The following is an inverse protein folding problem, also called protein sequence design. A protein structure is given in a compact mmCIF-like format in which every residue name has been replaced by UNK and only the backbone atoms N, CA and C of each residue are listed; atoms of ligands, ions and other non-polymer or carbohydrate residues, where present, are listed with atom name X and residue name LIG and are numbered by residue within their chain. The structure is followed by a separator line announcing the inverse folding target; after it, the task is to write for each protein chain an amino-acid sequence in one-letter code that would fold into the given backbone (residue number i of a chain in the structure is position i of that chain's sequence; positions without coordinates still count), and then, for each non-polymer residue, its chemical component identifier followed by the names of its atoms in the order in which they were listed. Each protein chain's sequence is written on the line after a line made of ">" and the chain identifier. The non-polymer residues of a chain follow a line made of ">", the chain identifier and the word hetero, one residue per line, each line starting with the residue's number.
data_IF_895030108226
#
_entry.id   IF_895030108226
#
_cell.length_a   1.000
_cell.length_b   1.000
_cell.length_c   1.000
_cell.angle_alpha   90.00
_cell.angle_beta   90.00
_cell.angle_gamma   90.00
#
_symmetry.space_group_name_H-M   'P 1'
#
loop_
_entity.id
_entity.type
_entity.pdbx_description
1 polymer ?
#
# COMPACT_ATOMS: atom_id res chain seq x y z
N UNK A 1 3.76 -18.09 -25.88
CA UNK A 1 4.63 -17.80 -26.94
C UNK A 1 5.30 -16.38 -26.75
N UNK A 2 6.80 -16.56 -26.55
CA UNK A 2 7.33 -14.91 -26.27
C UNK A 2 7.44 -14.69 -27.58
N UNK A 3 6.86 -12.72 -26.99
CA UNK A 3 6.97 -11.86 -28.00
C UNK A 3 8.34 -10.71 -27.77
N UNK A 4 9.34 -11.45 -28.39
CA UNK A 4 10.23 -10.05 -28.34
C UNK A 4 10.40 -9.17 -29.58
N UNK A 5 10.61 -7.55 -28.52
CA UNK A 5 10.20 -6.63 -30.08
C UNK A 5 12.17 -6.53 -30.16
N UNK A 6 12.25 -6.23 -31.61
CA UNK A 6 13.32 -6.64 -32.07
C UNK A 6 14.16 -5.59 -32.15
N UNK A 7 15.54 -4.91 -31.42
CA UNK A 7 16.34 -4.35 -31.52
C UNK A 7 17.50 -4.50 -32.27
N UNK A 8 18.12 -4.07 -33.27
CA UNK A 8 19.15 -4.79 -33.98
C UNK A 8 20.76 -4.50 -33.34
N UNK A 9 21.77 -5.43 -33.84
CA UNK A 9 23.01 -5.54 -33.85
C UNK A 9 23.98 -5.24 -32.53
N UNK A 10 25.02 -6.22 -32.14
CA UNK A 10 26.19 -6.19 -33.37
C UNK A 10 26.61 -7.52 -31.73
N UNK A 11 27.68 -8.59 -32.64
CA UNK A 11 27.89 -10.09 -32.61
C UNK A 11 28.97 -9.34 -31.75
N UNK A 12 29.05 -10.44 -30.47
CA UNK A 12 30.10 -10.80 -30.03
C UNK A 12 29.76 -12.42 -29.15
N UNK A 13 30.36 -13.12 -28.92
CA UNK A 13 30.34 -14.46 -28.69
C UNK A 13 31.15 -14.97 -27.30
N UNK A 14 30.29 -14.83 -26.34
CA UNK A 14 30.93 -15.15 -24.70
C UNK A 14 29.60 -15.82 -23.89
N UNK A 15 30.18 -17.30 -23.63
CA UNK A 15 29.13 -17.66 -22.82
C UNK A 15 27.73 -17.78 -22.05
N UNK A 16 27.57 -19.08 -22.49
CA UNK A 16 26.52 -19.78 -21.87
C UNK A 16 25.21 -18.65 -20.97
N UNK A 17 24.44 -18.48 -21.76
CA UNK A 17 23.26 -17.62 -21.23
C UNK A 17 22.26 -18.16 -19.99
N UNK A 18 22.97 -17.42 -18.69
CA UNK A 18 22.29 -17.19 -17.52
C UNK A 18 21.02 -16.21 -18.49
N UNK A 19 19.80 -15.91 -18.65
CA UNK A 19 19.11 -15.28 -18.65
C UNK A 19 19.20 -13.88 -17.80
N UNK A 20 19.15 -13.19 -18.39
CA UNK A 20 19.38 -11.78 -17.74
C UNK A 20 17.78 -11.80 -17.25
N UNK A 21 17.67 -11.45 -15.55
CA UNK A 21 16.38 -11.35 -15.32
C UNK A 21 15.65 -10.00 -16.00
N UNK A 22 15.05 -9.54 -16.89
CA UNK A 22 14.55 -8.30 -17.39
C UNK A 22 13.09 -8.04 -16.58
N UNK A 23 13.22 -6.89 -15.93
CA UNK A 23 11.77 -6.50 -14.61
C UNK A 23 10.98 -6.57 -15.88
N UNK A 24 10.64 -6.43 -16.65
CA UNK A 24 9.66 -6.90 -17.83
C UNK A 24 8.86 -8.22 -18.17
N UNK A 25 9.12 -9.04 -17.00
CA UNK A 25 8.23 -10.29 -17.34
C UNK A 25 6.87 -10.37 -16.67
N UNK A 26 6.42 -10.09 -17.64
CA UNK A 26 4.95 -10.24 -17.57
C UNK A 26 4.30 -12.14 -17.65
N UNK A 27 2.94 -12.10 -17.18
CA UNK A 27 3.00 -13.57 -16.77
C UNK A 27 1.43 -13.65 -17.38
N UNK A 28 0.96 -14.27 -17.80
CA UNK A 28 -0.72 -14.43 -18.70
C UNK A 28 -1.46 -15.33 -17.75
N UNK A 29 -0.64 -16.03 -16.60
CA UNK A 29 -1.46 -16.61 -15.55
C UNK A 29 -0.56 -17.27 -14.63
N UNK A 30 -1.14 -17.65 -13.26
CA UNK A 30 -0.62 -18.01 -12.41
C UNK A 30 0.06 -20.18 -12.72
N UNK A 31 -0.28 -20.44 -13.67
CA UNK A 31 0.14 -22.08 -13.96
C UNK A 31 1.23 -21.42 -14.84
N UNK A 32 1.88 -20.44 -15.94
CA UNK A 32 2.94 -19.63 -16.34
C UNK A 32 4.09 -19.49 -15.38
N UNK A 33 3.39 -18.89 -14.23
CA UNK A 33 4.04 -18.18 -13.50
C UNK A 33 4.92 -19.33 -12.98
N UNK A 34 4.02 -20.62 -12.78
CA UNK A 34 4.49 -21.94 -11.99
C UNK A 34 5.33 -22.50 -12.84
N UNK A 35 5.27 -22.71 -14.01
CA UNK A 35 6.29 -23.34 -15.05
C UNK A 35 7.84 -22.32 -15.28
N UNK A 36 7.71 -21.00 -15.02
CA UNK A 36 8.48 -20.58 -14.94
C UNK A 36 9.32 -20.91 -13.64
N UNK A 37 8.81 -20.42 -12.49
CA UNK A 37 9.14 -21.29 -11.28
C UNK A 37 10.31 -22.34 -11.06
N UNK A 38 8.93 -23.50 -11.71
CA UNK A 38 10.05 -24.94 -11.68
C UNK A 38 11.41 -24.62 -12.54
N UNK A 39 11.01 -23.90 -13.78
CA UNK A 39 12.06 -24.08 -14.84
C UNK A 39 13.65 -23.23 -13.90
N UNK A 40 13.36 -22.24 -12.75
CA UNK A 40 14.64 -21.65 -11.91
C UNK A 40 15.23 -22.59 -11.28
N UNK A 41 14.62 -23.83 -11.15
CA UNK A 41 14.89 -24.77 -9.55
C UNK A 41 13.86 -24.47 -8.45
N UNK A 42 12.67 -24.07 -8.33
CA UNK A 42 11.93 -23.82 -7.89
C UNK A 42 11.01 -25.33 -7.35
N UNK A 43 10.01 -25.06 -6.00
CA UNK A 43 9.26 -26.58 -6.15
C UNK A 43 8.32 -26.37 -5.91
N UNK A 44 7.45 -26.52 -6.78
CA UNK A 44 5.77 -26.72 -6.39
C UNK A 44 4.95 -27.59 -6.83
N UNK A 45 5.16 -28.32 -5.29
CA UNK A 45 4.29 -29.45 -5.29
C UNK A 45 2.82 -29.44 -5.34
N UNK A 46 2.17 -30.14 -6.16
CA UNK A 46 0.52 -30.86 -6.28
C UNK A 46 0.19 -28.96 -6.53
N UNK A 47 0.10 -28.43 -7.52
CA UNK A 47 -0.11 -27.33 -7.65
C UNK A 47 -2.10 -27.21 -7.46
N UNK A 48 -2.50 -26.72 -7.07
CA UNK A 48 -3.76 -25.93 -6.77
C UNK A 48 -3.71 -24.90 -7.85
N UNK A 49 -4.77 -24.85 -8.63
CA UNK A 49 -5.13 -23.79 -9.14
C UNK A 49 -6.16 -22.86 -8.68
N UNK A 50 -7.41 -22.15 -8.66
CA UNK A 50 -7.98 -21.69 -8.94
C UNK A 50 -7.96 -20.22 -9.20
N UNK A 51 -9.24 -19.66 -9.82
CA UNK A 51 -9.40 -17.91 -9.60
C UNK A 51 -9.61 -17.22 -8.69
N UNK A 52 -9.14 -16.06 -8.87
CA UNK A 52 -9.04 -15.29 -7.86
C UNK A 52 -8.93 -13.59 -8.08
N UNK A 53 -9.37 -12.84 -7.18
CA UNK A 53 -9.41 -11.15 -7.45
C UNK A 53 -10.57 -11.22 -8.11
N UNK A 54 -11.83 -11.74 -7.97
CA UNK A 54 -13.44 -11.61 -8.67
C UNK A 54 -13.02 -11.61 -9.86
N UNK A 55 -12.43 -12.37 -10.55
CA UNK A 55 -12.19 -13.02 -12.14
C UNK A 55 -11.20 -12.46 -12.79
N UNK A 56 -10.39 -11.72 -11.94
CA UNK A 56 -9.23 -10.14 -12.45
C UNK A 56 -8.06 -11.36 -12.78
N UNK A 57 -7.58 -12.44 -11.66
CA UNK A 57 -6.25 -13.27 -11.49
C UNK A 57 -6.46 -14.54 -11.42
N UNK A 58 -5.46 -14.91 -11.34
CA UNK A 58 -5.31 -16.60 -10.68
C UNK A 58 -4.28 -16.73 -9.86
N UNK A 59 -4.81 -17.51 -9.09
CA UNK A 59 -3.84 -18.28 -7.87
C UNK A 59 -3.15 -19.94 -7.87
N UNK A 60 -2.18 -20.06 -7.68
CA UNK A 60 -1.75 -21.30 -7.43
C UNK A 60 -1.07 -22.08 -6.18
N UNK A 61 -1.64 -22.72 -5.22
CA UNK A 61 -0.93 -22.96 -3.70
C UNK A 61 -0.41 -24.19 -4.04
N UNK A 62 0.57 -24.17 -3.50
CA UNK A 62 1.50 -25.52 -3.82
C UNK A 62 1.51 -25.80 -2.22
N UNK A 63 1.71 -27.04 -2.10
CA UNK A 63 1.83 -27.75 -1.14
C UNK A 63 3.14 -27.87 -0.24
N UNK A 64 4.21 -27.35 -1.13
CA UNK A 64 5.45 -26.69 -0.47
C UNK A 64 5.54 -25.91 0.29
N UNK A 65 4.12 -25.21 0.44
CA UNK A 65 4.00 -23.94 0.95
C UNK A 65 4.66 -22.50 0.24
N UNK A 66 4.34 -22.62 -1.40
CA UNK A 66 4.63 -21.14 -2.41
C UNK A 66 2.87 -20.70 -2.61
N UNK A 67 2.52 -19.81 -2.86
CA UNK A 67 1.61 -19.46 -3.18
C UNK A 67 1.82 -18.46 -4.77
N UNK A 68 1.49 -18.97 -5.37
CA UNK A 68 1.62 -17.67 -6.53
C UNK A 68 0.22 -16.80 -7.50
N UNK A 69 0.41 -16.04 -7.61
CA UNK A 69 -0.61 -14.87 -7.94
C UNK A 69 -0.31 -14.19 -8.91
N UNK A 70 -0.99 -14.03 -10.39
CA UNK A 70 -1.09 -13.38 -11.88
C UNK A 70 -2.13 -12.38 -11.29
N UNK A 71 -2.41 -10.96 -11.77
CA UNK A 71 -3.49 -10.54 -12.58
C UNK A 71 -3.41 -9.91 -13.84
N UNK A 72 -3.98 -9.17 -14.49
CA UNK A 72 -4.19 -8.91 -15.97
C UNK A 72 -3.71 -7.25 -16.20
N UNK A 73 -4.43 -6.59 -15.45
CA UNK A 73 -4.24 -5.07 -15.37
C UNK A 73 -3.18 -4.43 -14.27
N UNK A 74 -2.42 -3.94 -14.97
CA UNK A 74 -0.80 -3.02 -14.02
C UNK A 74 -2.18 -2.05 -13.81
N UNK A 75 -1.17 -1.36 -12.43
CA UNK A 75 -1.72 -0.23 -11.68
C UNK A 75 -1.15 1.15 -13.09
N UNK A 76 -2.20 2.21 -12.63
CA UNK A 76 -2.29 3.19 -13.77
C UNK A 76 -1.60 4.27 -13.71
N UNK A 77 -0.44 3.77 -12.61
CA UNK A 77 1.03 4.74 -12.46
C UNK A 77 2.32 3.65 -11.71
N UNK A 78 3.59 3.35 -12.21
CA UNK A 78 4.65 2.38 -11.72
C UNK A 78 4.47 2.55 -10.20
N UNK A 79 4.39 3.78 -9.31
CA UNK A 79 4.43 3.81 -8.06
C UNK A 79 3.21 3.49 -7.75
N UNK A 80 2.31 3.13 -8.19
CA UNK A 80 0.61 2.91 -7.03
C UNK A 80 0.68 1.08 -7.24
N UNK A 81 0.12 0.37 -5.83
CA UNK A 81 -0.26 -0.43 -5.46
C UNK A 81 -1.28 -1.15 -6.11
N UNK A 82 -1.00 -2.34 -6.98
CA UNK A 82 -2.38 -2.93 -7.13
C UNK A 82 -3.01 -3.17 -6.50
N UNK A 83 -4.54 -3.20 -6.46
CA UNK A 83 -5.60 -3.87 -5.82
C UNK A 83 -5.54 -5.25 -5.57
N UNK A 84 -5.11 -5.98 -6.44
CA UNK A 84 -4.94 -7.41 -6.39
C UNK A 84 -3.76 -7.77 -5.33
N UNK A 85 -2.32 -7.39 -5.22
CA UNK A 85 -1.10 -6.93 -4.08
C UNK A 85 -2.04 -6.96 -2.88
N UNK A 86 -2.76 -5.75 -2.75
CA UNK A 86 -3.19 -5.60 -1.60
C UNK A 86 -4.30 -7.35 -0.93
N UNK A 87 -5.16 -7.37 -2.00
CA UNK A 87 -5.54 -8.74 -1.47
C UNK A 87 -4.43 -9.85 -1.10
N UNK A 88 -3.60 -10.32 -1.94
CA UNK A 88 -2.70 -10.93 -1.76
C UNK A 88 -1.89 -10.68 -0.30
N UNK A 89 -1.94 -9.43 0.21
CA UNK A 89 -1.12 -8.96 1.66
C UNK A 89 -1.98 -9.12 2.74
N UNK A 90 -3.22 -9.02 2.69
CA UNK A 90 -4.93 -9.18 3.63
C UNK A 90 -4.85 -10.89 3.78
N UNK A 91 -4.57 -11.10 2.47
CA UNK A 91 -5.16 -12.83 2.64
C UNK A 91 -4.03 -13.67 3.49
N UNK A 92 -3.26 -13.35 3.38
CA UNK A 92 -2.12 -14.02 4.12
C UNK A 92 -1.57 -12.80 5.83
N UNK A 93 -2.27 -11.94 5.81
CA UNK A 93 -2.29 -11.28 7.27
C UNK A 93 -1.66 -12.01 8.31
N UNK A 94 -0.99 -11.64 9.04
CA UNK A 94 -0.82 -12.64 10.51
C UNK A 94 -0.06 -14.10 10.25
N UNK A 95 0.25 -14.65 8.90
CA UNK A 95 1.45 -15.34 8.21
C UNK A 95 2.43 -15.46 8.77
N UNK A 96 3.48 -16.53 9.10
CA UNK A 96 4.78 -16.02 9.13
C UNK A 96 5.00 -16.09 7.61
N UNK A 97 4.63 -15.26 6.65
CA UNK A 97 5.60 -15.30 5.04
C UNK A 97 6.10 -14.12 4.51
N UNK A 98 6.70 -14.16 3.58
CA UNK A 98 7.51 -13.27 3.04
C UNK A 98 6.95 -12.73 1.04
N UNK A 99 6.45 -11.75 0.86
CA UNK A 99 5.76 -11.71 -0.64
C UNK A 99 6.77 -10.90 -1.16
N UNK A 100 7.22 -11.72 -2.42
CA UNK A 100 7.87 -10.81 -3.38
C UNK A 100 7.10 -10.14 -4.61
N UNK A 101 6.68 -9.36 -5.46
CA UNK A 101 5.74 -9.09 -5.81
C UNK A 101 6.18 -7.80 -7.34
N UNK A 102 5.48 -8.16 -8.49
CA UNK A 102 5.61 -6.56 -9.19
C UNK A 102 4.23 -6.35 -9.64
N UNK A 103 4.13 -5.95 -10.47
CA UNK A 103 2.87 -4.64 -11.29
C UNK A 103 1.54 -5.75 -11.31
N UNK A 104 1.90 -7.10 -12.08
CA UNK A 104 1.19 -8.14 -12.39
C UNK A 104 1.27 -9.15 -11.72
N UNK A 105 2.06 -9.63 -10.87
CA UNK A 105 1.99 -11.18 -10.14
C UNK A 105 2.86 -10.95 -8.95
N UNK A 106 2.35 -11.95 -7.57
CA UNK A 106 3.19 -11.96 -6.37
C UNK A 106 3.58 -13.22 -6.08
N UNK A 107 4.35 -13.29 -5.55
CA UNK A 107 5.40 -14.63 -4.97
C UNK A 107 4.69 -14.35 -3.29
N UNK A 108 3.74 -15.42 -2.87
CA UNK A 108 4.10 -15.52 -1.12
C UNK A 108 5.00 -16.64 -1.07
N UNK A 109 5.78 -16.78 -0.20
CA UNK A 109 7.25 -18.21 0.47
C UNK A 109 7.15 -17.53 1.70
N UNK A 110 7.71 -19.07 2.47
CA UNK A 110 7.93 -19.11 3.54
C UNK A 110 9.63 -18.74 4.13
N UNK A 111 9.95 -17.63 5.02
CA UNK A 111 11.22 -17.59 5.19
C UNK A 111 11.84 -16.40 4.36
N UNK A 112 13.25 -15.86 4.82
CA UNK A 112 13.51 -15.09 3.74
C UNK A 112 14.75 -15.42 3.05
N UNK A 113 15.10 -16.48 2.83
CA UNK A 113 16.06 -17.21 2.13
C UNK A 113 15.18 -17.26 0.75
N UNK A 114 14.46 -18.03 0.77
CA UNK A 114 13.02 -18.06 -0.07
C UNK A 114 12.76 -17.05 -1.04
N UNK A 115 12.65 -15.75 -0.19
CA UNK A 115 12.01 -14.54 -0.28
C UNK A 115 12.84 -13.92 -1.37
N UNK A 116 14.17 -14.24 -0.95
CA UNK A 116 15.36 -13.65 -1.85
C UNK A 116 16.01 -14.22 -3.10
N UNK A 117 15.59 -15.83 -2.86
CA UNK A 117 15.58 -16.35 -4.19
C UNK A 117 14.98 -16.07 -5.01
N UNK A 118 13.83 -16.00 -4.72
CA UNK A 118 12.76 -15.69 -5.95
C UNK A 118 13.31 -14.40 -6.69
N UNK A 119 13.11 -12.98 -5.70
CA UNK A 119 13.84 -11.61 -6.19
C UNK A 119 14.98 -11.71 -6.79
N UNK A 120 15.78 -12.89 -6.37
CA UNK A 120 17.14 -12.78 -7.18
C UNK A 120 16.92 -13.41 -9.09
N UNK A 121 15.93 -13.94 -9.13
CA UNK A 121 15.78 -14.88 -10.22
C UNK A 121 13.98 -14.19 -11.39
N UNK A 122 13.67 -13.56 -10.61
CA UNK A 122 11.65 -13.18 -11.09
C UNK A 122 12.25 -11.90 -10.66
N UNK A 123 12.92 -11.34 -9.85
CA UNK A 123 12.77 -9.09 -10.13
C UNK A 123 11.87 -9.06 -9.04
N UNK A 124 11.37 -8.25 -9.12
CA UNK A 124 9.87 -7.92 -8.27
C UNK A 124 10.37 -7.16 -7.08
N UNK A 125 9.78 -6.45 -5.94
CA UNK A 125 9.93 -6.37 -4.55
C UNK A 125 9.81 -7.23 -3.60
N UNK A 126 10.60 -7.45 -2.84
CA UNK A 126 10.60 -7.93 -1.43
C UNK A 126 9.66 -6.87 -0.36
N UNK A 127 8.35 -7.42 -0.19
CA UNK A 127 7.74 -6.72 0.81
C UNK A 127 7.78 -7.16 2.27
N UNK A 128 8.77 -6.77 3.53
CA UNK A 128 8.51 -6.87 4.40
C UNK A 128 7.71 -7.22 5.20
N UNK A 129 7.77 -7.92 6.22
CA UNK A 129 6.13 -8.14 7.19
C UNK A 129 6.04 -7.23 7.50
N UNK A 130 6.78 -5.92 7.57
CA UNK A 130 6.14 -4.95 8.13
C UNK A 130 5.36 -3.75 6.90
N UNK A 131 5.03 -4.28 5.49
CA UNK A 131 5.05 -3.62 4.84
C UNK A 131 3.43 -4.02 4.25
N UNK A 132 2.71 -5.05 5.02
CA UNK A 132 1.40 -5.35 5.36
C UNK A 132 0.94 -4.20 5.97
N UNK A 133 1.58 -3.42 7.05
CA UNK A 133 1.14 -2.71 7.65
C UNK A 133 0.66 -1.10 7.26
N UNK A 134 2.58 -0.91 6.20
CA UNK A 134 2.52 0.45 5.89
C UNK A 134 1.73 0.51 4.16
N UNK A 135 1.21 -0.78 3.79
CA UNK A 135 0.89 -0.70 2.42
C UNK A 135 -0.82 -0.92 2.62
N UNK A 136 -1.38 -1.44 3.84
CA UNK A 136 -2.70 -1.34 4.00
C UNK A 136 -3.94 -0.49 4.71
N UNK A 137 -2.60 0.18 6.04
CA UNK A 137 -3.46 1.15 6.61
C UNK A 137 -3.28 2.36 5.85
N UNK A 138 -4.80 2.75 6.06
CA UNK A 138 -5.20 4.12 4.78
C UNK A 138 -4.73 5.20 5.99
N UNK A 139 -4.33 5.16 7.08
CA UNK A 139 -3.34 6.00 7.97
C UNK A 139 -2.29 6.28 7.30
N UNK A 140 -1.55 5.10 7.50
CA UNK A 140 0.05 5.18 6.24
C UNK A 140 0.02 5.96 4.89
N UNK A 141 -1.03 5.61 4.62
CA UNK A 141 -0.48 6.17 3.22
C UNK A 141 -1.64 7.28 3.00
N UNK A 142 -2.14 7.94 3.77
CA UNK A 142 -2.67 9.19 3.72
C UNK A 142 -1.29 10.39 4.45
N UNK A 143 -0.62 9.62 5.63
CA UNK A 143 0.60 10.20 5.79
C UNK A 143 1.34 10.87 5.07
N UNK A 144 2.14 9.20 4.44
CA UNK A 144 3.17 9.67 3.27
C UNK A 144 2.47 10.55 1.87
N UNK A 145 1.05 10.53 1.73
CA UNK A 145 1.18 11.62 0.71
C UNK A 145 0.51 13.16 1.02
N UNK A 146 0.09 13.33 2.57
CA UNK A 146 -0.13 14.50 3.08
C UNK A 146 0.60 15.22 4.09
N UNK A 147 1.93 14.39 4.78
CA UNK A 147 2.90 15.43 5.40
C UNK A 147 3.86 15.85 4.41
N UNK A 148 3.77 17.64 4.73
CA UNK A 148 4.89 18.32 4.10
C UNK A 148 5.76 18.81 5.24
N UNK A 149 6.49 18.49 4.50
CA UNK A 149 8.28 18.66 5.11
C UNK A 149 8.63 20.06 5.98
N UNK A 150 8.02 20.78 5.37
CA UNK A 150 7.61 22.14 5.45
C UNK A 150 7.20 22.65 6.95
N UNK A 151 6.49 21.77 7.33
CA UNK A 151 4.94 21.81 8.12
C UNK A 151 5.60 20.50 8.88
N UNK A 152 6.15 20.00 9.47
CA UNK A 152 6.34 18.71 10.14
C UNK A 152 5.55 18.14 11.48
N UNK A 153 5.09 19.48 12.37
CA UNK A 153 4.28 19.26 13.07
C UNK A 153 2.49 18.99 12.77
N UNK A 154 2.22 19.63 12.18
CA UNK A 154 1.16 19.84 11.28
C UNK A 154 0.17 18.55 11.30
N UNK A 155 1.05 17.49 10.96
CA UNK A 155 0.66 16.10 11.08
C UNK A 155 1.67 15.01 11.33
N UNK A 156 1.02 14.35 12.12
CA UNK A 156 2.07 13.18 12.98
C UNK A 156 1.10 11.85 13.04
N UNK A 157 2.14 10.52 12.51
CA UNK A 157 1.83 9.42 12.92
C UNK A 157 2.09 8.41 13.88
N UNK A 158 2.00 7.94 14.78
CA UNK A 158 2.29 6.95 15.57
C UNK A 158 1.69 5.65 14.85
N UNK A 159 2.97 5.12 14.02
CA UNK A 159 3.16 3.81 13.36
C UNK A 159 2.73 3.05 14.35
N UNK A 160 2.84 2.76 15.69
CA UNK A 160 2.90 1.65 17.01
C UNK A 160 1.25 1.52 16.97
N UNK A 161 0.81 2.53 17.08
CA UNK A 161 -0.83 2.51 17.51
C UNK A 161 -1.99 3.04 16.36
N UNK A 162 -1.23 3.02 15.28
CA UNK A 162 -2.19 3.79 13.53
C UNK A 162 -2.62 4.88 14.48
N UNK A 163 -2.01 5.70 14.97
CA UNK A 163 -2.92 6.79 15.39
C UNK A 163 -2.39 8.20 14.18
N UNK A 164 -3.01 8.68 13.65
CA UNK A 164 -2.77 9.69 13.06
C UNK A 164 -3.19 10.89 13.83
N UNK A 165 -2.45 12.11 13.78
CA UNK A 165 -2.84 13.48 14.21
C UNK A 165 -2.80 14.70 13.60
N UNK A 166 -3.85 15.16 13.68
CA UNK A 166 -4.04 16.67 12.64
C UNK A 166 -3.93 17.78 13.67
N UNK A 167 -2.44 18.57 13.37
CA UNK A 167 -2.29 19.50 14.97
C UNK A 167 -3.33 21.20 14.29
N UNK A 168 -3.40 22.33 14.98
CA UNK A 168 -3.20 23.52 14.87
C UNK A 168 -4.09 23.84 13.77
N UNK A 169 -4.95 22.95 12.24
CA UNK A 169 -5.56 23.46 11.39
C UNK A 169 -6.20 24.84 11.51
N UNK A 170 -6.41 25.89 10.83
CA UNK A 170 -7.43 27.07 10.85
C UNK A 170 -7.24 27.80 12.19
N UNK A 171 -6.15 27.19 12.70
CA UNK A 171 -5.40 27.87 13.85
C UNK A 171 -5.43 29.77 13.09
N UNK A 172 -5.74 30.87 14.18
CA UNK A 172 -5.78 31.93 14.24
C UNK A 172 -5.10 32.75 15.33
N UNK A 173 -4.11 34.22 14.33
CA UNK A 173 -3.87 34.70 15.31
C UNK A 173 -4.47 36.62 15.58
N UNK A 174 -5.19 36.66 16.15
CA UNK A 174 -6.43 38.11 16.30
C UNK A 174 -7.47 37.33 15.31
N UNK A 175 -7.90 37.95 14.24
CA UNK A 175 -9.08 37.94 13.61
C UNK A 175 -8.99 36.91 12.11
N UNK A 176 -7.59 36.86 11.92
CA UNK A 176 -7.22 36.21 10.67
C UNK A 176 -6.58 34.61 10.95
N UNK A 177 -6.62 34.00 10.09
CA UNK A 177 -5.58 32.86 10.01
C UNK A 177 -4.30 32.75 10.33
N UNK A 178 -3.52 31.72 11.25
CA UNK A 178 -2.32 31.92 10.98
C UNK A 178 -1.22 31.29 9.84
N UNK A 179 -0.01 31.90 9.79
CA UNK A 179 0.69 31.50 8.63
C UNK A 179 0.50 29.49 9.08
N UNK A 180 0.59 29.20 9.97
CA UNK A 180 0.80 27.65 10.63
C UNK A 180 -0.71 27.40 10.12
N UNK A 181 -1.61 28.12 11.02
CA UNK A 181 -3.43 27.02 11.12
C UNK A 181 -3.42 27.20 9.46
N UNK A 182 -3.00 28.19 8.65
CA UNK A 182 -3.64 27.77 7.00
C UNK A 182 -3.20 26.79 6.41
N UNK A 183 -1.18 26.53 6.87
CA UNK A 183 -0.40 25.52 6.17
C UNK A 183 -1.54 24.13 6.91
N UNK A 184 -1.45 23.79 7.99
CA UNK A 184 -2.06 22.80 8.87
C UNK A 184 -3.46 23.29 7.96
N UNK A 185 -4.64 24.11 7.85
CA UNK A 185 -5.47 23.54 7.01
C UNK A 185 -5.33 23.13 5.81
N UNK A 186 -4.28 23.53 4.79
CA UNK A 186 -3.66 22.85 3.87
C UNK A 186 -3.44 20.90 3.77
N UNK A 187 -2.78 21.03 5.02
CA UNK A 187 -2.99 19.11 5.24
C UNK A 187 -3.85 18.49 5.74
N UNK A 188 -4.93 19.00 6.39
CA UNK A 188 -6.35 18.62 6.21
C UNK A 188 -6.87 18.38 5.74
N UNK A 189 -7.34 19.31 4.56
CA UNK A 189 -7.66 19.47 2.95
C UNK A 189 -7.40 17.83 2.55
N UNK A 190 -5.87 17.75 2.26
CA UNK A 190 -4.88 16.91 2.00
C UNK A 190 -6.04 15.16 2.74
N UNK A 191 -5.62 15.33 3.85
CA UNK A 191 -5.67 13.73 4.75
C UNK A 191 -7.55 13.71 4.36
N UNK A 192 -8.36 14.50 4.27
CA UNK A 192 -9.95 14.44 4.25
C UNK A 192 -10.31 14.30 3.03
N UNK A 193 -9.66 14.77 2.01
CA UNK A 193 -9.91 13.47 0.47
C UNK A 193 -9.25 12.45 0.13
N UNK A 194 -8.16 12.07 0.78
CA UNK A 194 -7.51 10.85 1.09
C UNK A 194 -8.14 9.70 1.65
N UNK A 195 -8.36 10.31 3.32
CA UNK A 195 -9.63 9.52 3.78
C UNK A 195 -11.30 8.89 3.23
N UNK A 196 -11.66 10.06 2.64
CA UNK A 196 -12.40 10.00 1.61
C UNK A 196 -14.13 10.47 2.74
N UNK A 197 -13.66 11.46 3.62
CA UNK A 197 -14.07 11.40 4.90
C UNK A 197 -15.89 12.02 4.23
N UNK A 198 -16.98 11.49 5.43
CA UNK A 198 -17.66 12.18 4.19
C UNK A 198 -18.53 13.33 4.96
N UNK A 199 -18.90 14.15 4.07
CA UNK A 199 -19.61 15.47 4.17
C UNK A 199 -20.16 15.86 5.24
N UNK A 200 -21.06 14.86 5.83
CA UNK A 200 -21.47 15.37 6.93
C UNK A 200 -20.35 15.39 8.60
N UNK A 201 -19.66 14.65 8.44
CA UNK A 201 -18.63 14.22 9.24
C UNK A 201 -17.62 16.06 9.31
N UNK A 202 -17.06 16.40 7.67
CA UNK A 202 -16.63 17.67 7.79
C UNK A 202 -17.05 18.71 8.24
N UNK A 203 -19.05 18.64 7.96
CA UNK A 203 -19.44 20.09 8.31
C UNK A 203 -19.52 20.05 10.25
N UNK A 204 -19.54 18.89 10.63
CA UNK A 204 -19.82 18.85 12.09
C UNK A 204 -17.95 19.32 12.25
N UNK A 205 -17.47 18.91 11.79
CA UNK A 205 -15.85 19.49 11.95
C UNK A 205 -15.80 20.98 11.84
N UNK A 206 -15.82 21.33 11.09
CA UNK A 206 -16.48 22.92 10.12
C UNK A 206 -17.41 23.57 11.30
N UNK A 207 -18.49 22.89 11.54
CA UNK A 207 -19.39 23.78 12.51
C UNK A 207 -18.65 23.85 14.11
N UNK A 208 -18.23 23.08 14.23
CA UNK A 208 -17.16 22.84 16.10
C UNK A 208 -16.65 24.33 16.52
N UNK A 209 -17.10 24.58 17.37
CA UNK A 209 -16.48 25.54 18.57
C UNK A 209 -16.08 25.50 19.28
N UNK A 210 -14.99 26.54 20.60
CA UNK A 210 -14.49 26.03 21.28
C UNK A 210 -15.55 26.24 22.27
N UNK A 211 -16.81 26.38 22.50
CA UNK A 211 -17.54 26.17 23.41
C UNK A 211 -18.60 24.80 23.62
N UNK A 212 -17.99 23.71 22.46
CA UNK A 212 -18.35 22.60 22.06
C UNK A 212 -17.24 21.50 22.83
N UNK A 213 -16.19 21.47 23.20
CA UNK A 213 -15.24 20.56 24.00
C UNK A 213 -14.85 19.82 22.97
N UNK A 214 -14.67 18.18 23.62
CA UNK A 214 -13.91 17.44 22.38
C UNK A 214 -15.76 16.71 22.03
N UNK A 215 -15.13 16.55 20.45
CA UNK A 215 -16.39 15.91 19.52
C UNK A 215 -15.93 15.04 19.30
N UNK A 216 -16.65 14.09 18.72
CA UNK A 216 -16.34 12.84 18.02
C UNK A 216 -16.84 12.28 16.72
N UNK A 217 -16.66 11.86 16.15
CA UNK A 217 -16.90 10.62 14.89
C UNK A 217 -16.85 9.46 14.27
N UNK A 218 -17.73 8.93 13.43
CA UNK A 218 -16.97 7.22 12.98
C UNK A 218 -18.17 7.56 11.83
N UNK A 219 -16.81 7.01 10.45
CA UNK A 219 -17.32 6.64 9.21
C UNK A 219 -16.78 5.16 9.10
N UNK A 220 -17.31 4.50 7.77
CA UNK A 220 -16.57 3.15 7.61
C UNK A 220 -15.93 2.55 8.69
N UNK A 221 -14.10 2.21 8.77
CA UNK A 221 -13.89 1.59 9.43
C UNK A 221 -12.97 2.75 10.04
N UNK A 222 -13.28 4.13 10.54
CA UNK A 222 -12.71 4.96 10.92
C UNK A 222 -13.34 5.47 12.23
N UNK A 223 -12.58 6.04 13.23
CA UNK A 223 -12.98 6.86 14.40
C UNK A 223 -11.95 8.32 14.47
N UNK A 224 -12.74 9.48 14.60
CA UNK A 224 -12.14 10.79 14.76
C UNK A 224 -12.79 11.25 16.50
N UNK A 225 -11.59 11.70 16.87
CA UNK A 225 -11.98 12.78 17.75
C UNK A 225 -11.07 14.08 17.74
N UNK A 226 -11.98 15.32 17.97
CA UNK A 226 -11.37 16.74 17.47
C UNK A 226 -12.44 17.45 18.46
N UNK A 227 -11.28 18.47 18.53
CA UNK A 227 -11.86 20.08 19.68
C UNK A 227 -11.18 20.97 18.73
N UNK A 228 -11.77 21.84 18.53
CA UNK A 228 -11.68 23.34 17.91
C UNK A 228 -11.73 24.58 18.81
N UNK A 229 -10.24 25.08 19.08
CA UNK A 229 -10.06 26.69 19.78
C UNK A 229 -9.47 27.41 18.65
N UNK A 230 -9.67 28.92 18.99
CA UNK A 230 -8.98 30.18 17.48
C UNK A 230 -7.60 30.07 17.99
N UNK A 231 -7.22 30.29 18.97
CA UNK A 231 -5.97 30.04 19.93
C UNK A 231 -4.76 28.83 19.28
N UNK A 232 -5.34 27.83 19.42
CA UNK A 232 -4.59 26.49 19.17
C UNK A 232 -5.11 25.57 17.49
N UNK A 233 -6.16 26.31 16.75
CA UNK A 233 -6.74 25.84 15.48
C UNK A 233 -7.53 24.41 15.92
N UNK A 234 -7.72 23.36 14.92
CA UNK A 234 -8.70 21.98 15.45
C UNK A 234 -7.09 21.34 15.62
N UNK A 235 -7.51 20.43 16.44
CA UNK A 235 -6.77 19.20 16.73
C UNK A 235 -7.87 17.82 16.79
N UNK A 236 -7.50 17.15 16.10
CA UNK A 236 -8.24 15.86 15.31
C UNK A 236 -7.27 14.72 15.29
N UNK A 237 -8.08 13.71 16.01
CA UNK A 237 -6.92 12.69 16.03
C UNK A 237 -8.30 11.51 15.65
N UNK A 238 -7.33 10.59 14.56
CA UNK A 238 -7.95 9.81 13.68
C UNK A 238 -7.40 8.08 13.94
N UNK A 239 -8.44 7.46 14.02
CA UNK A 239 -7.78 5.60 14.05
C UNK A 239 -8.31 4.90 13.75
N UNK A 240 -8.01 4.18 12.86
CA UNK A 240 -8.31 3.15 12.12
C UNK A 240 -8.59 1.73 12.62
N UNK A 241 -10.03 1.17 12.91
CA UNK A 241 -10.16 -0.09 13.09
C UNK A 241 -10.40 -1.29 12.12
N UNK A 242 -9.10 -2.13 11.84
CA UNK A 242 -8.92 -3.28 11.19
C UNK A 242 -10.30 -4.18 11.91
N UNK A 243 -10.74 -4.77 11.67
CA UNK A 243 -11.97 -5.59 11.70
C UNK A 243 -11.37 -6.81 11.82
N UNK A 244 -9.87 -7.00 11.28
CA UNK A 244 -9.86 -8.69 11.17
C UNK A 244 -9.15 -9.48 12.21
#
# INVERSE_FOLDING_TARGET
>A
MKRALAGLSATGLFLTACGGVTEDDHYESADELVEAYESEGGECNEPQTETSFDDHGDAVRCSSGVSIYTWTDPPRREADVPEELQEVLKLHAGEERRHVAHQTWAFSVKGEDSAEWVHERFGGQILSADAYRDYVSPLHNAYEECNDPEWDEALTYDETYEVMTVNGAYQKLGDHLSAAGTAAGIVWFCVEDELSVPQHVQDHIGSTTSLQGRQDARWDEFSASWSYHPNNGLNLTLEWEDDS
#
